data_IF_476148183985
#
_entry.id   IF_476148183985
#
_cell.length_a   1.000
_cell.length_b   1.000
_cell.length_c   1.000
_cell.angle_alpha   90.00
_cell.angle_beta   90.00
_cell.angle_gamma   90.00
#
_symmetry.space_group_name_H-M   'P 1'
#
loop_
_entity.id
_entity.type
_entity.pdbx_description
1 polymer ?
#
# COMPACT_ATOMS: atom_id res chain seq x y z
N UNK A 1 -6.51 0.06 7.49
CA UNK A 1 -4.76 -0.07 8.06
C UNK A 1 -5.36 0.14 9.71
N UNK A 2 -4.60 -0.64 10.21
CA UNK A 2 -4.10 -1.27 11.73
C UNK A 2 -3.95 -0.11 12.02
N UNK A 3 -4.45 1.16 12.95
CA UNK A 3 -3.67 2.11 13.52
C UNK A 3 -2.30 1.22 14.65
N UNK A 4 -1.45 1.77 15.05
CA UNK A 4 -0.61 1.64 15.56
C UNK A 4 -0.95 1.07 17.11
N UNK A 5 -2.23 1.26 17.67
CA UNK A 5 -2.25 0.56 18.92
C UNK A 5 -2.71 -1.16 19.03
N UNK A 6 -3.05 -1.60 17.83
CA UNK A 6 -3.63 -3.13 17.37
C UNK A 6 -2.27 -3.89 17.55
N UNK A 7 -1.52 -3.79 16.94
CA UNK A 7 0.05 -4.67 17.00
C UNK A 7 0.34 -4.61 18.44
N UNK A 8 0.35 -4.02 19.16
CA UNK A 8 0.77 -3.91 20.71
C UNK A 8 -0.14 -5.15 21.76
N UNK A 9 -1.35 -5.48 21.26
CA UNK A 9 -2.26 -6.14 22.02
C UNK A 9 -2.06 -7.20 21.28
N UNK A 10 -1.49 -8.29 19.94
CA UNK A 10 -1.24 -9.38 19.17
C UNK A 10 -0.10 -10.01 20.67
N UNK A 11 -0.79 -11.56 20.81
CA UNK A 11 0.13 -12.23 21.11
C UNK A 11 1.85 -12.44 20.05
N UNK A 12 2.26 -12.94 20.62
CA UNK A 12 3.85 -13.02 19.39
C UNK A 12 4.82 -12.46 19.41
N UNK A 13 5.75 -12.87 18.22
CA UNK A 13 7.09 -11.65 17.92
C UNK A 13 6.55 -11.03 17.04
N UNK A 14 7.14 -10.12 16.50
CA UNK A 14 6.93 -8.78 15.56
C UNK A 14 6.42 -9.68 14.20
N UNK A 15 7.02 -10.57 14.23
CA UNK A 15 6.87 -11.57 12.34
C UNK A 15 5.13 -12.04 12.76
N UNK A 16 5.21 -12.90 13.81
CA UNK A 16 3.92 -13.44 13.85
C UNK A 16 2.86 -12.37 14.09
N UNK A 17 2.80 -11.20 14.27
CA UNK A 17 2.11 -10.24 14.74
C UNK A 17 1.38 -9.55 13.44
N UNK A 18 2.22 -9.72 12.23
CA UNK A 18 2.38 -8.90 10.74
C UNK A 18 1.68 -10.20 9.87
N UNK A 19 1.43 -11.50 10.32
CA UNK A 19 1.52 -12.63 9.38
C UNK A 19 0.11 -12.27 8.94
N UNK A 20 -1.07 -11.96 9.46
CA UNK A 20 -2.55 -11.95 9.27
C UNK A 20 -2.45 -10.54 7.94
N UNK A 21 -1.91 -9.82 8.00
CA UNK A 21 -1.83 -8.67 7.26
C UNK A 21 -0.93 -8.69 5.88
N UNK A 22 -0.08 -10.04 6.33
CA UNK A 22 0.53 -10.54 5.34
C UNK A 22 0.05 -11.16 4.15
N UNK A 23 -1.25 -12.03 4.30
CA UNK A 23 -1.62 -12.91 3.97
C UNK A 23 -2.30 -12.62 2.51
N UNK A 24 -3.04 -11.49 2.15
CA UNK A 24 -3.28 -11.07 1.33
C UNK A 24 -2.34 -10.69 0.10
N UNK A 25 -0.73 -9.94 0.56
CA UNK A 25 0.05 -9.97 -0.13
C UNK A 25 0.55 -11.01 -0.53
N UNK A 26 0.70 -11.85 -0.42
CA UNK A 26 0.81 -13.62 -0.02
C UNK A 26 -0.41 -14.11 -1.07
N UNK A 27 -1.23 -14.09 -1.13
CA UNK A 27 -2.07 -14.31 -1.80
C UNK A 27 -1.92 -13.77 -3.17
N UNK A 28 -2.03 -12.50 -3.12
CA UNK A 28 -1.79 -12.20 -4.53
C UNK A 28 -0.45 -12.25 -5.17
N UNK A 29 0.64 -12.09 -4.60
CA UNK A 29 1.57 -12.93 -5.07
C UNK A 29 1.69 -14.25 -5.96
N UNK A 30 0.64 -15.34 -5.30
CA UNK A 30 0.23 -16.35 -5.56
C UNK A 30 -0.23 -16.45 -6.87
N UNK A 31 -1.40 -15.24 -6.89
CA UNK A 31 -1.99 -15.15 -8.30
C UNK A 31 -1.18 -14.80 -9.15
N UNK A 32 -0.18 -14.59 -9.07
CA UNK A 32 0.73 -13.52 -9.96
C UNK A 32 1.73 -14.86 -10.72
N UNK A 33 2.28 -15.61 -9.75
CA UNK A 33 2.72 -16.44 -10.18
C UNK A 33 2.57 -17.67 -10.48
N UNK A 34 1.04 -17.95 -10.35
CA UNK A 34 0.49 -19.07 -11.42
C UNK A 34 0.30 -18.91 -12.67
N UNK A 35 -0.06 -17.66 -13.00
CA UNK A 35 0.29 -17.06 -14.39
C UNK A 35 1.41 -17.26 -15.25
N UNK A 36 2.36 -17.86 -14.59
CA UNK A 36 3.32 -18.46 -15.53
C UNK A 36 3.70 -19.82 -15.38
N UNK A 37 4.72 -20.73 -15.90
CA UNK A 37 5.03 -22.28 -15.76
C UNK A 37 5.72 -22.11 -14.78
N UNK A 38 5.41 -23.33 -14.14
CA UNK A 38 6.02 -23.91 -12.94
C UNK A 38 7.88 -24.13 -13.15
N UNK A 39 8.69 -23.46 -12.52
CA UNK A 39 9.97 -23.26 -13.13
C UNK A 39 10.56 -22.01 -14.36
N UNK A 40 9.75 -21.56 -14.59
CA UNK A 40 9.52 -20.06 -15.01
C UNK A 40 10.98 -18.96 -14.91
N UNK A 41 11.59 -18.27 -15.55
CA UNK A 41 12.36 -17.86 -15.14
C UNK A 41 11.78 -16.96 -14.54
N UNK A 42 10.52 -16.38 -14.75
CA UNK A 42 9.63 -15.16 -13.84
C UNK A 42 8.83 -15.87 -12.80
N UNK A 43 8.70 -17.02 -12.41
CA UNK A 43 7.83 -17.76 -11.40
C UNK A 43 9.16 -17.64 -10.39
N UNK A 44 10.49 -18.44 -11.06
CA UNK A 44 11.62 -18.05 -9.93
C UNK A 44 12.49 -17.09 -9.70
N UNK A 45 12.25 -15.75 -10.33
CA UNK A 45 12.25 -14.25 -9.80
C UNK A 45 11.37 -14.07 -8.84
N UNK A 46 9.76 -14.42 -9.14
CA UNK A 46 9.18 -14.24 -7.55
C UNK A 46 9.49 -14.59 -6.66
N UNK A 47 9.96 -16.06 -6.66
CA UNK A 47 10.45 -16.84 -5.14
C UNK A 47 11.81 -16.07 -5.10
N UNK A 48 12.55 -15.51 -6.04
CA UNK A 48 14.05 -14.50 -5.19
C UNK A 48 13.90 -13.47 -4.51
N UNK A 49 12.34 -12.75 -4.88
CA UNK A 49 12.61 -11.47 -4.51
C UNK A 49 11.99 -11.74 -2.79
N UNK A 50 11.19 -12.67 -2.38
CA UNK A 50 10.98 -12.63 -0.78
C UNK A 50 12.33 -13.79 -0.37
N UNK A 51 12.87 -14.38 -0.99
CA UNK A 51 14.31 -15.19 -0.40
C UNK A 51 15.22 -14.46 -0.05
N UNK A 52 15.33 -13.17 -1.19
CA UNK A 52 16.87 -12.01 -1.05
C UNK A 52 16.17 -10.70 -0.40
N UNK A 53 15.01 -10.82 0.23
CA UNK A 53 14.54 -9.67 0.65
C UNK A 53 14.24 -8.54 -0.22
N UNK A 54 14.50 -8.69 -0.69
CA UNK A 54 13.95 -7.75 -2.42
C UNK A 54 12.49 -7.12 -2.31
N UNK A 55 11.58 -7.56 -1.80
CA UNK A 55 10.34 -7.68 -1.07
C UNK A 55 10.26 -7.67 -0.02
N UNK A 56 10.22 -6.30 0.85
CA UNK A 56 10.09 -5.57 1.63
C UNK A 56 8.78 -5.52 2.30
N UNK A 57 7.96 -5.95 3.40
CA UNK A 57 7.19 -5.33 4.04
C UNK A 57 6.77 -5.44 5.11
N UNK A 58 6.37 -3.61 5.36
CA UNK A 58 6.61 -3.14 6.84
C UNK A 58 5.05 -2.43 6.97
N UNK A 59 5.02 -2.74 8.48
CA UNK A 59 3.69 -1.33 8.75
C UNK A 59 4.56 0.10 9.00
N UNK A 60 3.40 1.25 8.43
CA UNK A 60 4.27 2.56 8.36
C UNK A 60 4.46 3.03 9.45
N UNK A 61 4.33 2.09 10.32
CA UNK A 61 5.01 2.93 11.80
C UNK A 61 6.55 3.06 11.72
N UNK A 62 7.03 1.72 11.32
CA UNK A 62 8.35 1.10 11.40
C UNK A 62 9.62 2.23 10.15
N UNK A 63 8.53 3.04 9.09
CA UNK A 63 9.75 3.94 8.91
C UNK A 63 9.76 5.42 9.46
N UNK A 64 9.22 5.80 10.54
CA UNK A 64 9.46 6.90 11.24
C UNK A 64 10.96 7.03 11.62
N UNK A 65 11.51 8.16 11.07
CA UNK A 65 12.43 8.20 11.55
C UNK A 65 13.86 7.78 10.59
N UNK A 66 13.06 6.75 9.90
CA UNK A 66 14.33 6.37 8.52
C UNK A 66 14.14 7.34 7.28
N UNK A 67 14.91 7.13 6.39
CA UNK A 67 15.01 7.64 5.11
C UNK A 67 15.28 6.45 3.93
N UNK A 68 14.39 6.17 3.21
CA UNK A 68 14.14 5.35 2.32
C UNK A 68 14.75 5.99 0.93
N UNK A 69 15.85 5.38 0.62
CA UNK A 69 16.83 5.77 -0.13
C UNK A 69 16.23 4.62 -1.17
N UNK A 70 16.84 5.10 -2.63
CA UNK A 70 17.15 3.93 -4.09
C UNK A 70 15.95 3.11 -3.73
N UNK A 71 14.73 2.94 -3.08
CA UNK A 71 13.88 2.07 -3.75
C UNK A 71 12.53 1.95 -4.00
N UNK A 72 12.00 1.34 -4.45
CA UNK A 72 10.26 1.61 -5.16
C UNK A 72 9.71 1.00 -3.59
N UNK A 73 8.83 2.46 -3.57
CA UNK A 73 8.07 2.02 -2.34
C UNK A 73 6.60 2.17 -2.64
N UNK A 74 5.56 1.40 -2.09
CA UNK A 74 4.14 1.52 -2.32
C UNK A 74 3.41 1.49 -1.09
N UNK A 75 2.62 2.43 -0.90
CA UNK A 75 1.85 2.81 -0.01
C UNK A 75 0.77 3.03 -0.30
N UNK A 76 -0.62 1.43 0.35
CA UNK A 76 -1.48 0.93 0.07
C UNK A 76 -2.45 1.51 1.48
N UNK A 77 -4.30 1.68 0.62
CA UNK A 77 -5.16 2.13 1.63
C UNK A 77 -4.51 3.60 2.10
N UNK A 78 -4.20 4.41 1.37
CA UNK A 78 -3.66 5.69 1.14
C UNK A 78 -4.56 6.75 1.90
N UNK A 79 -5.86 6.39 1.29
CA UNK A 79 -7.25 7.54 1.68
C UNK A 79 -7.39 7.46 3.05
N UNK A 80 -6.55 6.39 3.98
CA UNK A 80 -7.33 6.36 5.87
C UNK A 80 -5.99 6.94 6.09
N UNK A 81 -4.41 7.74 5.60
CA UNK A 81 -3.79 8.84 6.13
C UNK A 81 -4.50 9.74 6.32
N UNK A 82 -4.29 10.51 7.49
CA UNK A 82 -4.55 12.07 7.04
C UNK A 82 -3.26 12.79 6.45
N UNK A 83 -3.55 14.01 6.61
CA UNK A 83 -2.48 14.90 5.66
C UNK A 83 -0.96 14.88 5.91
N UNK A 84 -1.20 15.29 7.49
CA UNK A 84 0.25 15.05 8.25
C UNK A 84 0.73 14.06 8.34
N UNK A 85 0.17 12.44 8.14
CA UNK A 85 0.79 11.06 7.93
C UNK A 85 1.08 11.07 6.63
N UNK A 86 0.68 11.65 5.64
CA UNK A 86 0.89 11.69 4.03
C UNK A 86 2.48 12.64 3.71
N UNK A 87 2.34 13.63 4.43
CA UNK A 87 3.50 14.32 4.39
C UNK A 87 5.01 13.73 5.19
N UNK A 88 4.61 13.77 6.50
CA UNK A 88 5.56 12.66 7.04
C UNK A 88 5.97 11.41 6.29
N UNK A 89 5.62 10.55 5.45
CA UNK A 89 5.75 9.42 4.69
C UNK A 89 6.47 10.10 3.09
N UNK A 90 5.95 11.60 2.80
CA UNK A 90 6.97 11.37 1.61
C UNK A 90 8.11 11.93 1.83
N UNK A 91 8.21 13.15 3.40
CA UNK A 91 9.08 13.25 3.46
C UNK A 91 10.40 12.48 3.71
N UNK A 92 10.33 11.45 3.92
CA UNK A 92 11.47 10.84 3.99
C UNK A 92 11.67 9.65 2.53
N UNK A 93 11.50 9.81 1.64
CA UNK A 93 11.87 9.79 0.19
C UNK A 93 13.15 10.42 0.23
N UNK A 94 14.21 9.46 0.39
CA UNK A 94 15.26 10.10 -0.54
C UNK A 94 15.97 9.68 -1.56
N UNK A 95 17.45 10.19 -2.19
CA UNK A 95 17.26 10.11 -3.68
C UNK A 95 17.17 8.65 -4.12
N UNK A 96 16.85 8.65 -5.70
CA UNK A 96 16.46 7.26 -6.30
C UNK A 96 15.60 6.55 -5.72
N UNK A 97 14.30 6.99 -4.72
CA UNK A 97 13.20 6.82 -4.52
C UNK A 97 11.77 7.03 -5.06
N UNK A 98 11.53 6.04 -5.93
CA UNK A 98 9.87 6.47 -6.01
C UNK A 98 8.21 5.62 -5.40
N UNK A 99 7.93 7.51 -5.01
CA UNK A 99 7.08 6.90 -4.21
C UNK A 99 5.53 6.40 -5.10
N UNK A 100 4.98 5.25 -4.68
CA UNK A 100 3.63 4.76 -5.35
C UNK A 100 2.41 4.86 -4.19
N UNK A 101 1.50 6.11 -4.41
CA UNK A 101 0.25 5.94 -3.24
C UNK A 101 -1.24 5.18 -4.09
N UNK A 102 -1.27 3.85 -3.19
CA UNK A 102 -2.66 3.44 -3.84
C UNK A 102 -4.37 3.84 -2.98
N UNK A 103 -4.80 3.25 -3.21
CA UNK A 103 -5.96 3.71 -2.72
C UNK A 103 -7.42 3.95 -3.30
N UNK A 104 -8.65 4.10 -2.69
CA UNK A 104 -9.98 4.38 -3.00
C UNK A 104 -10.80 5.13 -2.03
N UNK A 105 -10.61 6.75 -2.43
CA UNK A 105 -11.15 7.72 -1.59
C UNK A 105 -12.75 7.17 -1.05
N UNK A 106 -13.53 6.30 -1.74
CA UNK A 106 -14.87 5.92 -1.52
C UNK A 106 -14.85 4.58 0.07
N UNK A 107 -13.52 4.52 0.04
CA UNK A 107 -13.61 3.19 0.89
C UNK A 107 -12.40 3.70 2.69
N UNK A 108 -13.14 4.83 3.18
CA UNK A 108 -12.18 5.36 4.09
C UNK A 108 -13.00 4.49 5.60
N UNK A 109 -12.07 4.27 5.68
CA UNK A 109 -12.14 3.34 7.39
C UNK A 109 -12.02 4.40 8.46
N UNK A 110 -11.16 5.64 8.60
CA UNK A 110 -10.94 6.44 9.52
C UNK A 110 -12.43 7.29 9.81
N UNK A 111 -12.89 7.36 10.90
CA UNK A 111 -13.80 7.85 11.25
C UNK A 111 -13.72 9.66 11.09
N UNK A 112 -12.60 9.75 11.51
CA UNK A 112 -12.63 11.68 11.08
C UNK A 112 -11.84 11.81 9.51
N UNK A 113 -11.42 10.93 8.43
CA UNK A 113 -11.23 11.11 7.69
C UNK A 113 -13.12 11.10 6.17
N UNK A 114 -12.52 12.20 5.32
CA UNK A 114 -13.68 11.91 4.15
C UNK A 114 -13.46 11.95 2.93
N UNK A 115 -13.74 11.81 1.63
CA UNK A 115 -13.68 11.99 0.49
C UNK A 115 -12.83 13.06 0.09
N UNK A 116 -12.45 14.29 0.71
CA UNK A 116 -11.70 15.63 0.50
C UNK A 116 -10.67 15.81 1.67
N UNK A 117 -10.76 15.44 2.74
CA UNK A 117 -9.72 15.89 3.83
C UNK A 117 -8.65 14.65 4.28
N UNK A 118 -9.23 13.70 3.10
CA UNK A 118 -8.29 12.78 3.23
C UNK A 118 -6.66 12.50 2.79
N UNK A 119 -5.88 11.84 3.39
CA UNK A 119 -4.31 12.58 2.64
C UNK A 119 -3.80 12.45 1.38
N UNK A 120 -4.57 11.27 0.77
CA UNK A 120 -4.42 10.96 -0.82
C UNK A 120 -4.96 12.08 -1.73
N UNK A 121 -6.56 12.69 -1.09
CA UNK A 121 -6.89 13.77 -2.36
C UNK A 121 -6.47 15.26 -1.74
N UNK A 122 -5.39 14.95 -0.43
CA UNK A 122 -4.99 16.30 -0.34
C UNK A 122 -3.17 16.23 -1.15
N UNK A 123 -2.71 14.76 -0.85
CA UNK A 123 -1.67 14.96 -2.18
C UNK A 123 -1.99 15.55 -3.43
N UNK A 124 -3.62 14.80 -3.94
CA UNK A 124 -3.48 15.00 -4.98
C UNK A 124 -3.48 16.44 -5.73
N UNK A 125 -4.68 17.21 -4.91
CA UNK A 125 -4.50 18.55 -5.27
C UNK A 125 -3.09 19.35 -4.64
N UNK A 126 -2.68 19.04 -3.81
CA UNK A 126 -1.24 20.20 -3.53
C UNK A 126 0.09 19.69 -4.53
N UNK A 127 -0.07 18.37 -5.19
CA UNK A 127 1.26 18.16 -5.88
C UNK A 127 0.70 18.60 -7.10
N UNK A 128 -0.41 18.42 -7.53
CA UNK A 128 -1.02 19.15 -9.33
C UNK A 128 -0.17 19.92 -9.44
N UNK A 129 0.57 19.51 -10.91
CA UNK A 129 1.49 19.92 -11.54
C UNK A 129 2.83 20.24 -11.72
N UNK A 130 3.12 19.42 -10.68
CA UNK A 130 4.68 19.35 -10.43
C UNK A 130 5.38 18.30 -10.92
N UNK A 131 6.60 18.37 -11.75
CA UNK A 131 7.02 17.80 -12.97
C UNK A 131 7.00 16.27 -12.71
N UNK A 132 7.47 15.93 -10.70
CA UNK A 132 7.85 14.94 -10.19
C UNK A 132 6.76 13.87 -9.96
N UNK A 133 5.06 14.82 -10.14
CA UNK A 133 4.02 14.28 -9.49
C UNK A 133 3.16 13.07 -10.62
N UNK A 134 2.69 12.63 -10.79
CA UNK A 134 1.64 11.95 -11.43
C UNK A 134 0.20 11.55 -10.74
N UNK A 135 -0.84 11.71 -11.05
CA UNK A 135 -2.04 10.83 -10.61
C UNK A 135 -2.72 10.66 -11.46
N UNK A 136 -2.95 9.34 -11.18
CA UNK A 136 -3.84 8.05 -12.10
C UNK A 136 -5.04 8.40 -11.59
N UNK A 137 -6.11 8.07 -12.28
CA UNK A 137 -7.53 7.56 -11.93
C UNK A 137 -8.04 6.16 -12.44
N UNK A 138 -7.86 4.95 -12.07
CA UNK A 138 -8.58 4.18 -12.66
C UNK A 138 -9.99 3.88 -12.66
N UNK A 139 -10.67 4.13 -13.56
CA UNK A 139 -12.38 4.01 -13.80
C UNK A 139 -12.99 2.84 -13.85
N UNK A 140 -12.15 1.62 -14.29
CA UNK A 140 -12.68 0.36 -14.43
C UNK A 140 -12.54 -0.38 -13.51
N UNK A 141 -13.37 -0.96 -12.41
CA UNK A 141 -13.11 -2.45 -11.00
C UNK A 141 -12.40 -3.42 -11.58
N UNK A 142 -11.76 -4.42 -11.71
CA UNK A 142 -11.62 -5.46 -12.31
C UNK A 142 -12.17 -6.67 -11.01
N UNK A 143 -13.18 -6.46 -10.46
CA UNK A 143 -13.74 -7.28 -9.21
C UNK A 143 -14.76 -8.42 -9.89
N UNK A 144 -15.25 -9.32 -9.33
CA UNK A 144 -16.71 -9.77 -9.46
C UNK A 144 -17.92 -9.03 -9.46
N UNK A 145 -18.93 -9.76 -10.72
CA UNK A 145 -20.00 -9.11 -10.84
C UNK A 145 -20.61 -9.15 -9.33
N UNK A 146 -20.42 -9.66 -8.66
CA UNK A 146 -21.48 -9.42 -7.17
C UNK A 146 -20.44 -7.77 -6.40
N UNK A 147 -19.45 -7.96 -6.36
CA UNK A 147 -18.39 -7.39 -5.71
C UNK A 147 -19.14 -5.66 -6.36
N UNK A 148 -19.12 -5.59 -7.57
CA UNK A 148 -19.64 -4.29 -8.67
C UNK A 148 -20.72 -4.05 -8.43
N UNK A 149 -21.77 -5.01 -7.96
CA UNK A 149 -22.83 -4.48 -7.48
C UNK A 149 -23.26 -4.44 -6.58
N UNK A 150 -22.49 -4.69 -5.32
CA UNK A 150 -22.58 -4.15 -3.89
C UNK A 150 -21.90 -2.61 -3.47
N UNK A 151 -20.95 -2.40 -4.20
CA UNK A 151 -20.02 -1.14 -4.34
C UNK A 151 -21.14 -0.28 -4.67
N UNK A 152 -22.05 -0.06 -5.15
CA UNK A 152 -22.77 0.91 -6.45
C UNK A 152 -24.15 0.84 -5.15
N UNK A 153 -24.63 -0.15 -4.33
CA UNK A 153 -25.85 -0.17 -3.93
C UNK A 153 -26.06 0.00 -2.37
N UNK A 154 -24.98 -0.42 -1.70
CA UNK A 154 -24.20 -0.07 -0.41
C UNK A 154 -23.55 0.59 -0.01
#
# INVERSE_FOLDING_TARGET
>A
MLGNQDLGFLPGDQKQKMTPFLQPLMDNLNVIKSQFRPNSKEALRIESMLSQEKLIIEPLAYIRGRSLGKCYFIIDESQNLTPHEMKTIITRAGEGTKMVFTGDIFQIDQPYLDQWSNGLTHLGEKMAGQKIFQHIFLKKGERSRLSEIASKLL
#
